data_IF_336430923301
#
_entry.id   IF_336430923301
#
_cell.length_a   1.000
_cell.length_b   1.000
_cell.length_c   1.000
_cell.angle_alpha   90.00
_cell.angle_beta   90.00
_cell.angle_gamma   90.00
#
_symmetry.space_group_name_H-M   'P 1'
#
loop_
_entity.id
_entity.type
_entity.pdbx_description
1 polymer ?
#
# COMPACT_ATOMS: atom_id res chain seq x y z
N UNK A 1 7.28 -5.85 -6.35
CA UNK A 1 6.17 -5.42 -7.13
C UNK A 1 6.02 -4.35 -7.41
N UNK A 2 5.76 -3.98 -8.73
CA UNK A 2 5.31 -2.38 -8.93
C UNK A 2 3.89 -2.30 -9.62
N UNK A 3 3.76 -0.89 -8.94
CA UNK A 3 2.10 -0.08 -9.50
C UNK A 3 1.95 1.07 -9.94
N UNK A 4 0.99 1.50 -10.92
CA UNK A 4 0.68 2.62 -11.42
C UNK A 4 -0.34 3.03 -11.08
N UNK A 5 -0.46 4.26 -10.98
CA UNK A 5 -1.67 5.11 -10.52
C UNK A 5 -1.80 6.36 -11.91
N UNK A 6 -3.06 7.48 -11.77
CA UNK A 6 -2.88 9.07 -12.23
C UNK A 6 -3.19 9.46 -10.51
N UNK A 7 -2.74 10.89 -10.72
CA UNK A 7 -3.77 11.63 -9.88
C UNK A 7 -5.00 12.00 -10.78
N UNK A 8 -5.64 13.03 -9.79
CA UNK A 8 -6.71 13.81 -10.28
C UNK A 8 -6.60 14.32 -11.89
N UNK A 9 -5.23 15.27 -11.96
CA UNK A 9 -5.27 16.12 -13.16
C UNK A 9 -4.04 14.85 -14.38
N UNK A 10 -4.37 13.37 -14.21
CA UNK A 10 -3.83 12.78 -15.04
C UNK A 10 -2.41 12.74 -15.11
N UNK A 11 -1.54 13.21 -14.00
CA UNK A 11 -0.23 13.03 -14.32
C UNK A 11 0.05 11.20 -13.32
N UNK A 12 1.08 10.71 -14.51
CA UNK A 12 1.55 9.05 -14.07
C UNK A 12 2.14 8.82 -12.93
N UNK A 13 1.91 8.26 -11.80
CA UNK A 13 2.94 7.84 -10.52
C UNK A 13 3.14 6.40 -10.47
N UNK A 14 4.03 6.32 -9.94
CA UNK A 14 4.81 4.37 -9.70
C UNK A 14 5.06 4.32 -8.53
N UNK A 15 4.54 3.61 -7.41
CA UNK A 15 5.44 2.95 -6.82
C UNK A 15 6.20 1.99 -7.38
N UNK A 16 7.71 1.52 -6.85
CA UNK A 16 8.25 0.47 -6.59
C UNK A 16 9.40 0.34 -6.11
N UNK A 17 10.05 -0.54 -6.31
CA UNK A 17 10.82 -1.08 -5.16
C UNK A 17 12.59 -0.73 -6.22
N UNK A 18 13.06 -0.10 -4.97
CA UNK A 18 14.76 -0.09 -5.73
C UNK A 18 15.33 -1.01 -5.07
N UNK A 19 16.62 -1.61 -6.29
CA UNK A 19 17.15 -2.98 -6.06
C UNK A 19 18.47 -2.29 -5.53
N UNK A 20 18.65 -2.22 -3.83
CA UNK A 20 20.21 -1.83 -3.67
C UNK A 20 20.96 -3.29 -3.24
N UNK A 21 22.17 -3.25 -3.55
CA UNK A 21 22.76 -4.48 -2.46
C UNK A 21 23.34 -3.78 -1.02
N UNK A 22 22.82 -3.97 0.32
CA UNK A 22 22.54 -5.42 0.52
C UNK A 22 20.83 -5.18 0.50
N UNK A 23 19.81 -4.07 -0.18
CA UNK A 23 19.10 -3.40 0.75
C UNK A 23 18.05 -3.07 -0.96
N UNK A 24 16.63 -3.29 -0.16
CA UNK A 24 15.70 -3.25 -1.15
C UNK A 24 14.82 -2.03 -0.48
N UNK A 25 14.43 -1.09 -0.73
CA UNK A 25 13.69 -0.39 -0.22
C UNK A 25 12.42 0.18 -1.31
N UNK A 26 11.12 0.78 -0.32
CA UNK A 26 10.21 1.42 -1.34
C UNK A 26 10.06 2.99 -1.52
N UNK A 27 10.45 2.79 -2.99
CA UNK A 27 9.86 4.45 -3.59
C UNK A 27 8.42 4.82 -4.35
N UNK A 28 8.18 5.77 -4.11
CA UNK A 28 7.25 6.57 -5.45
C UNK A 28 8.12 7.61 -5.98
N UNK A 29 7.54 7.65 -7.53
CA UNK A 29 7.91 8.53 -8.26
C UNK A 29 6.99 8.97 -9.30
N UNK A 30 6.80 10.21 -9.58
CA UNK A 30 5.62 10.93 -10.14
C UNK A 30 6.31 11.83 -11.20
N UNK A 31 5.34 11.99 -12.54
CA UNK A 31 5.54 12.65 -13.55
C UNK A 31 5.38 14.25 -13.66
N UNK A 32 6.18 15.16 -13.79
CA UNK A 32 5.34 16.32 -14.40
C UNK A 32 4.57 16.52 -15.39
N UNK A 33 4.49 15.32 -16.24
CA UNK A 33 4.24 15.08 -17.95
C UNK A 33 2.59 14.30 -17.23
N UNK A 34 1.66 14.60 -18.14
CA UNK A 34 0.34 14.41 -18.46
C UNK A 34 0.40 14.15 -20.02
N UNK A 35 1.27 13.89 -20.93
CA UNK A 35 1.06 13.73 -22.56
C UNK A 35 1.88 12.44 -22.99
N UNK A 36 1.60 11.41 -22.12
CA UNK A 36 2.41 10.66 -22.73
C UNK A 36 3.56 10.40 -22.54
N UNK A 37 4.55 11.98 -22.50
CA UNK A 37 6.57 11.45 -21.82
C UNK A 37 6.18 11.74 -20.46
N UNK A 38 7.72 11.19 -20.43
CA UNK A 38 7.77 11.41 -19.20
C UNK A 38 8.99 12.44 -18.39
N UNK A 39 8.92 13.41 -17.31
CA UNK A 39 9.58 14.08 -16.51
C UNK A 39 9.67 14.08 -15.14
N UNK A 40 10.86 13.56 -14.42
CA UNK A 40 10.35 13.69 -13.16
C UNK A 40 10.10 14.59 -12.47
N UNK A 41 9.20 14.67 -11.48
CA UNK A 41 8.37 15.95 -10.88
C UNK A 41 9.25 16.37 -10.16
N UNK A 42 9.70 17.55 -9.40
CA UNK A 42 11.05 17.84 -8.05
C UNK A 42 10.28 17.35 -6.68
N UNK A 43 11.16 16.99 -6.38
CA UNK A 43 10.90 15.93 -4.68
C UNK A 43 10.63 14.85 -5.19
N UNK A 44 10.69 13.76 -6.51
CA UNK A 44 11.02 12.60 -6.91
C UNK A 44 11.86 12.37 -7.65
N UNK A 45 12.91 10.60 -7.65
CA UNK A 45 11.79 9.91 -6.93
C UNK A 45 12.12 9.97 -5.34
N UNK A 46 10.70 9.48 -4.11
CA UNK A 46 10.96 9.85 -2.66
C UNK A 46 10.83 8.40 -2.57
N UNK A 47 11.68 8.41 -1.01
CA UNK A 47 12.34 7.01 -0.53
C UNK A 47 10.94 7.25 0.39
N UNK A 48 9.82 5.93 0.45
CA UNK A 48 8.76 5.79 1.68
C UNK A 48 9.28 5.30 2.62
N UNK A 49 9.92 4.49 2.76
CA UNK A 49 10.75 3.57 4.29
C UNK A 49 12.13 3.46 4.48
N UNK A 50 12.45 4.05 5.79
CA UNK A 50 13.94 3.44 5.82
C UNK A 50 14.49 2.23 6.33
N UNK A 51 13.02 1.26 6.48
CA UNK A 51 13.17 -0.09 6.43
C UNK A 51 13.66 -0.67 5.35
N UNK A 52 14.68 -1.57 5.09
CA UNK A 52 14.59 -2.71 4.01
C UNK A 52 14.22 -4.09 4.31
N UNK A 53 14.31 -4.57 3.27
CA UNK A 53 13.97 -6.25 3.35
C UNK A 53 14.24 -6.61 1.72
N UNK A 54 14.15 -7.86 2.03
CA UNK A 54 14.24 -8.66 0.60
C UNK A 54 12.98 -9.06 0.12
N UNK A 55 11.82 -8.93 0.41
CA UNK A 55 10.49 -9.03 0.22
C UNK A 55 9.21 -8.09 0.56
N UNK A 56 9.44 -7.31 -0.73
CA UNK A 56 8.66 -6.15 -0.47
C UNK A 56 7.50 -6.26 -1.74
N UNK A 57 5.95 -6.19 -1.41
CA UNK A 57 5.20 -5.20 -2.26
C UNK A 57 5.02 -3.70 -2.33
N UNK A 58 4.14 -2.74 -3.35
CA UNK A 58 4.12 -1.58 -3.35
C UNK A 58 3.12 -1.23 -3.83
N UNK A 59 2.50 -0.58 -3.59
CA UNK A 59 1.13 -0.14 -4.58
C UNK A 59 0.58 1.42 -4.27
N UNK A 60 0.30 1.74 -5.36
CA UNK A 60 -0.26 3.19 -5.73
C UNK A 60 -1.87 3.33 -5.95
N UNK A 61 -2.13 4.26 -4.82
CA UNK A 61 -3.43 4.36 -4.85
C UNK A 61 -3.72 5.37 -5.19
N UNK A 62 -4.68 5.99 -6.11
CA UNK A 62 -4.78 7.37 -6.54
C UNK A 62 -6.55 7.75 -5.26
N UNK A 63 -6.75 8.52 -4.67
CA UNK A 63 -7.90 9.31 -3.49
C UNK A 63 -8.65 9.87 -3.91
N UNK A 64 -8.58 10.40 -5.41
CA UNK A 64 -8.83 11.53 -6.03
C UNK A 64 -8.17 13.03 -5.11
N UNK A 65 -8.36 14.09 -5.96
CA UNK A 65 -8.18 15.59 -5.58
C UNK A 65 -6.49 15.70 -5.75
N UNK A 66 -5.75 15.09 -5.76
CA UNK A 66 -4.11 15.14 -5.92
C UNK A 66 -3.62 14.32 -4.80
N UNK A 67 -4.41 13.60 -3.53
CA UNK A 67 -4.34 12.77 -2.74
C UNK A 67 -4.20 11.01 -3.05
N UNK A 68 -3.40 10.54 -2.92
CA UNK A 68 -2.55 9.21 -2.64
C UNK A 68 -2.20 8.50 -1.40
N UNK A 69 -2.35 7.22 -1.72
CA UNK A 69 -2.15 6.32 -0.71
C UNK A 69 -1.33 5.15 -1.42
N UNK A 70 0.37 5.38 -0.64
CA UNK A 70 1.10 4.37 -1.22
C UNK A 70 1.19 3.33 0.29
N UNK A 71 1.10 1.89 -0.53
CA UNK A 71 1.13 0.94 0.44
C UNK A 71 2.58 0.17 0.39
N UNK A 72 3.03 -0.37 1.11
CA UNK A 72 4.03 -1.22 1.13
C UNK A 72 3.74 -2.53 1.80
N UNK A 73 4.57 -3.64 1.86
CA UNK A 73 4.90 -4.90 2.66
C UNK A 73 6.25 -4.99 2.95
N UNK A 74 6.65 -5.47 3.83
CA UNK A 74 8.09 -6.28 4.26
C UNK A 74 7.75 -7.75 5.11
N UNK A 75 9.31 -8.38 4.82
CA UNK A 75 9.38 -9.17 5.53
C UNK A 75 9.81 -8.87 6.95
N UNK A 76 9.39 -9.53 7.99
CA UNK A 76 10.46 -9.26 9.33
C UNK A 76 10.14 -11.24 9.94
N UNK A 77 12.03 -11.25 9.96
CA UNK A 77 11.80 -12.84 10.62
C UNK A 77 10.79 -13.23 12.07
N UNK A 78 10.97 -11.80 12.71
CA UNK A 78 10.09 -12.44 13.69
C UNK A 78 8.46 -11.91 13.79
N UNK A 79 8.36 -11.05 13.16
CA UNK A 79 6.89 -11.27 13.07
C UNK A 79 6.11 -11.50 11.91
N UNK A 80 6.49 -11.96 10.38
CA UNK A 80 6.24 -12.31 9.41
C UNK A 80 6.17 -11.10 8.50
N UNK A 81 5.20 -11.22 7.48
CA UNK A 81 4.80 -9.93 6.69
C UNK A 81 4.42 -9.18 7.25
N UNK A 82 4.83 -7.62 7.35
CA UNK A 82 4.03 -6.01 8.22
C UNK A 82 3.71 -5.45 6.84
N UNK A 83 2.49 -4.67 6.76
CA UNK A 83 2.35 -3.65 6.28
C UNK A 83 2.11 -2.10 6.78
N UNK A 84 2.67 -1.31 5.80
CA UNK A 84 2.40 0.09 6.37
C UNK A 84 2.05 0.78 5.18
N UNK A 85 1.53 2.30 5.57
CA UNK A 85 0.94 2.92 4.21
C UNK A 85 1.36 4.21 4.91
N UNK A 86 1.79 5.04 3.71
CA UNK A 86 2.28 6.64 3.75
C UNK A 86 1.32 6.99 2.76
N UNK A 87 0.64 8.20 3.45
CA UNK A 87 -0.52 9.01 2.63
C UNK A 87 0.07 10.19 2.02
N UNK A 88 -0.43 10.89 0.86
CA UNK A 88 -0.12 12.13 0.44
C UNK A 88 -1.40 13.17 -0.12
N UNK A 89 -1.44 14.27 1.28
CA UNK A 89 -2.69 15.10 1.24
C UNK A 89 -3.19 15.62 -0.24
N UNK A 90 -2.40 15.70 -1.04
CA UNK A 90 -2.50 16.47 -2.15
C UNK A 90 -1.05 18.04 -2.46
N UNK A 91 -0.78 18.06 -1.08
CA UNK A 91 -0.03 18.82 -0.75
C UNK A 91 1.35 18.25 -0.29
N UNK A 92 1.39 17.46 0.78
CA UNK A 92 2.74 17.08 1.55
C UNK A 92 2.41 15.43 1.74
N UNK A 93 3.41 15.11 2.28
CA UNK A 93 3.44 13.28 2.78
C UNK A 93 3.34 13.49 4.19
N UNK A 94 2.33 12.85 4.93
CA UNK A 94 2.54 12.02 6.14
C UNK A 94 3.65 11.60 6.64
N UNK A 95 3.45 11.25 7.89
CA UNK A 95 4.12 10.23 8.33
C UNK A 95 3.77 8.79 7.96
N UNK A 96 4.79 8.05 8.01
CA UNK A 96 4.40 6.05 7.63
C UNK A 96 3.73 6.12 9.01
N UNK A 97 2.89 5.15 8.34
CA UNK A 97 1.22 4.53 9.20
C UNK A 97 1.82 2.70 9.23
N UNK A 98 2.36 2.38 10.20
CA UNK A 98 2.32 1.02 10.88
C UNK A 98 3.02 0.57 11.81
N UNK A 99 3.04 -0.86 12.32
CA UNK A 99 2.80 -1.67 11.07
C UNK A 99 1.22 -2.38 11.22
N UNK A 100 0.38 -2.14 10.12
CA UNK A 100 -0.92 -1.95 10.22
C UNK A 100 -1.59 -3.48 10.43
N UNK A 101 -0.88 -4.81 10.44
CA UNK A 101 -1.27 -5.73 10.50
C UNK A 101 -0.85 -6.95 11.35
N UNK A 102 -0.69 -7.69 12.57
CA UNK A 102 0.08 -8.20 13.03
C UNK A 102 -0.27 -9.96 12.63
N UNK A 103 1.32 -10.83 12.58
CA UNK A 103 1.29 -12.03 12.12
C UNK A 103 1.53 -12.28 10.72
N UNK A 104 1.56 -13.68 10.49
CA UNK A 104 1.99 -14.38 8.82
C UNK A 104 0.60 -14.37 8.39
N UNK A 105 0.69 -13.83 6.76
CA UNK A 105 -0.15 -13.03 5.89
C UNK A 105 0.44 -13.05 4.13
N UNK A 106 -0.40 -13.80 3.91
CA UNK A 106 0.30 -13.97 2.18
C UNK A 106 -0.31 -13.15 1.25
N UNK A 107 -1.65 -12.77 1.66
CA UNK A 107 -2.25 -12.15 0.05
C UNK A 107 -2.87 -11.30 0.59
N UNK A 108 -2.96 -9.95 -0.34
CA UNK A 108 -3.30 -8.79 0.10
C UNK A 108 -3.64 -8.05 -0.98
N UNK A 109 -4.61 -7.42 -1.15
CA UNK A 109 -5.10 -6.38 -1.93
C UNK A 109 -5.69 -4.95 -1.14
N UNK A 110 -4.86 -4.28 -1.45
CA UNK A 110 -5.37 -2.26 -1.41
C UNK A 110 -6.60 -1.59 -2.24
N UNK A 111 -7.39 -1.25 -2.08
CA UNK A 111 -8.19 0.09 -2.65
C UNK A 111 -8.87 0.97 -2.25
N UNK A 112 -9.12 1.58 -3.09
CA UNK A 112 -10.39 2.96 -2.82
C UNK A 112 -11.23 2.79 -2.77
N UNK A 113 -11.94 3.22 -0.73
CA UNK A 113 -13.33 3.20 -0.90
C UNK A 113 -14.09 4.48 -1.16
N UNK A 114 -14.99 3.84 -0.48
CA UNK A 114 -16.47 5.30 -0.24
C UNK A 114 -15.62 6.69 0.10
N UNK A 115 -15.60 7.65 -0.05
CA UNK A 115 -15.26 8.78 0.40
C UNK A 115 -13.57 9.09 0.56
N UNK A 116 -13.18 8.97 -0.21
CA UNK A 116 -11.56 8.74 -0.43
C UNK A 116 -10.80 7.94 0.80
N UNK A 117 -11.52 6.86 1.18
CA UNK A 117 -11.36 5.75 2.59
C UNK A 117 -10.23 4.71 1.82
N UNK A 118 -9.23 4.06 2.54
CA UNK A 118 -8.53 3.15 2.11
C UNK A 118 -8.98 1.98 2.69
N UNK A 119 -9.15 1.16 1.75
CA UNK A 119 -9.65 -0.40 1.61
C UNK A 119 -8.45 -1.19 2.17
N UNK A 120 -8.18 -1.88 3.26
CA UNK A 120 -7.06 -2.92 2.75
C UNK A 120 -7.80 -4.55 2.98
N UNK A 121 -7.78 -5.49 2.33
CA UNK A 121 -7.86 -6.87 2.38
C UNK A 121 -6.45 -7.75 2.22
N UNK A 122 -6.57 -9.12 3.31
CA UNK A 122 -5.48 -9.66 3.36
C UNK A 122 -5.62 -11.31 3.97
N UNK A 123 -4.98 -12.23 3.37
CA UNK A 123 -5.30 -13.41 4.03
C UNK A 123 -4.72 -14.19 5.18
N UNK A 124 -5.02 -14.29 6.41
CA UNK A 124 -3.88 -15.08 7.25
C UNK A 124 -4.33 -16.36 7.96
N UNK A 125 -3.54 -17.11 7.58
CA UNK A 125 -3.99 -19.21 7.75
C UNK A 125 -4.96 -18.78 6.92
N UNK A 126 -6.23 -19.33 7.33
CA UNK A 126 -6.92 -19.87 6.61
C UNK A 126 -8.40 -18.79 6.88
N UNK A 127 -8.48 -17.50 7.17
CA UNK A 127 -9.76 -16.51 7.21
C UNK A 127 -8.83 -15.13 6.67
N UNK A 128 -9.79 -14.58 5.68
CA UNK A 128 -10.37 -13.92 5.16
C UNK A 128 -10.62 -12.29 6.07
N UNK A 129 -9.76 -11.39 6.08
CA UNK A 129 -9.42 -10.28 7.04
C UNK A 129 -9.90 -8.81 6.24
N UNK A 130 -9.95 -7.91 6.59
CA UNK A 130 -10.53 -6.46 5.90
C UNK A 130 -9.96 -5.59 6.91
N UNK A 131 -9.43 -4.18 7.09
CA UNK A 131 -9.25 -3.18 7.48
C UNK A 131 -9.74 -1.17 6.64
N UNK A 132 -10.29 -0.91 7.33
CA UNK A 132 -10.68 0.25 6.59
C UNK A 132 -9.85 1.60 7.13
N UNK A 133 -9.58 2.60 6.13
CA UNK A 133 -8.56 3.68 6.92
C UNK A 133 -9.76 4.91 6.23
N UNK A 134 -10.52 5.62 7.02
CA UNK A 134 -11.48 6.96 6.64
C UNK A 134 -9.89 7.56 6.05
N UNK A 135 -10.57 8.77 5.21
CA UNK A 135 -9.69 9.71 5.16
C UNK A 135 -9.67 10.84 6.25
N UNK A 136 -8.41 11.54 6.36
CA UNK A 136 -7.97 11.74 7.73
C UNK A 136 -8.03 11.54 9.13
N UNK A 137 -8.57 9.99 8.71
CA UNK A 137 -8.60 8.88 9.86
C UNK A 137 -7.50 7.82 10.07
N UNK A 138 -7.13 7.34 11.39
CA UNK A 138 -6.66 6.59 12.09
C UNK A 138 -7.17 5.34 10.94
N UNK A 139 -6.27 4.02 11.03
CA UNK A 139 -6.76 2.70 10.46
C UNK A 139 -7.93 1.87 11.09
N UNK A 140 -8.94 1.99 10.87
CA UNK A 140 -10.14 1.25 12.06
C UNK A 140 -9.18 -0.39 12.49
N UNK A 141 -10.57 -0.95 13.34
CA UNK A 141 -10.19 -1.64 13.78
C UNK A 141 -10.19 -2.91 12.47
N UNK A 142 -10.30 -4.10 12.74
CA UNK A 142 -9.61 -5.59 11.92
C UNK A 142 -11.12 -6.35 12.22
N UNK A 143 -11.84 -6.66 10.93
CA UNK A 143 -13.14 -7.24 10.25
C UNK A 143 -12.48 -8.58 10.09
N UNK A 144 -12.79 -9.98 10.58
CA UNK A 144 -12.66 -11.24 10.05
C UNK A 144 -14.18 -11.06 8.99
N UNK A 145 -13.79 -11.31 7.86
CA UNK A 145 -14.84 -11.32 6.59
C UNK A 145 -15.49 -12.85 6.22
N UNK A 146 -14.30 -13.76 6.16
CA UNK A 146 -14.31 -15.45 6.04
C UNK A 146 -13.52 -15.99 6.88
N UNK A 147 -14.21 -16.91 7.51
CA UNK A 147 -13.95 -17.87 9.14
C UNK A 147 -13.45 -19.47 7.96
N UNK A 148 -12.73 -19.86 7.47
CA UNK A 148 -12.46 -21.23 7.06
C UNK A 148 -12.44 -22.37 8.24
N UNK A 149 -12.16 -21.54 9.26
CA UNK A 149 -12.04 -22.91 10.85
C UNK A 149 -13.45 -23.50 11.13
N UNK A 150 -14.68 -23.49 10.65
CA UNK A 150 -15.63 -24.11 10.85
C UNK A 150 -15.77 -25.33 9.84
N UNK A 151 -15.15 -26.20 9.12
CA UNK A 151 -15.04 -26.94 8.17
C UNK A 151 -16.16 -27.34 7.39
N UNK A 152 -16.52 -26.55 7.06
CA UNK A 152 -18.25 -26.17 6.04
C UNK A 152 -17.71 -25.55 4.76
N UNK A 153 -16.45 -26.45 4.44
CA UNK A 153 -16.42 -27.00 2.78
C UNK A 153 -17.34 -27.63 2.16
N UNK A 154 -18.44 -27.14 1.76
CA UNK A 154 -19.00 -27.87 0.55
C UNK A 154 -18.22 -27.40 -0.81
N UNK A 155 -17.14 -28.52 -1.32
CA UNK A 155 -16.90 -28.27 -2.62
C UNK A 155 -18.10 -28.74 -3.56
N UNK A 156 -18.60 -27.68 -4.56
CA UNK A 156 -18.90 -27.45 -5.37
C UNK A 156 -18.83 -28.70 -6.92
#
# INVERSE_FOLDING_TARGET
FQSITTDSEGYPIISYQLNGVPSQLAYVTKSSNNDGTWSTEAGYPRQLSTFSSNQWSTEVISLGSKRLCVYYSTYNPLAGYEFYTQIFDGSSWGAEEGPITPGDHRQHSITRGPNSSVLLSYTRVNDMRFRKRPWGGPWGAEIKVLDESSGDYSPW
#
